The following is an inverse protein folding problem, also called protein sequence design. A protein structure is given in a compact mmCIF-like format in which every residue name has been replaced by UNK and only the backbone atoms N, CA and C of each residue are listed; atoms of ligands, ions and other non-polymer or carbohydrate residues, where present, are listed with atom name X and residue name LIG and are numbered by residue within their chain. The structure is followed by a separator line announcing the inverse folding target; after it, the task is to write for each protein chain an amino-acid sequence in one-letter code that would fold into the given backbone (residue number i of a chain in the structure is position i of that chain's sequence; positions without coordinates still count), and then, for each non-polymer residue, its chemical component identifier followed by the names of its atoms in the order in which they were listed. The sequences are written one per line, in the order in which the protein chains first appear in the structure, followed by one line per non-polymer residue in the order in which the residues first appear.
data_IF_285071757928
#
_entry.id   IF_285071757928
#
_cell.length_a   1.000
_cell.length_b   1.000
_cell.length_c   1.000
_cell.angle_alpha   90.00
_cell.angle_beta   90.00
_cell.angle_gamma   90.00
#
_symmetry.space_group_name_H-M   'P 1'
#
loop_
_entity.id
_entity.type
_entity.pdbx_description
1 polymer ?
#
# COMPACT_ATOMS: atom_id res chain seq x y z
N UNK A 1 12.14 -2.21 -9.63
CA UNK A 1 11.85 -1.43 -8.29
C UNK A 1 11.94 -2.41 -6.87
N UNK A 2 13.23 -1.57 -5.53
CA UNK A 2 13.05 -2.38 -4.70
C UNK A 2 13.75 -3.89 -4.72
N UNK A 3 14.04 -4.41 -5.62
CA UNK A 3 14.66 -5.94 -5.92
C UNK A 3 14.60 -6.29 -5.14
N UNK A 4 16.01 -5.84 -3.97
CA UNK A 4 15.71 -6.71 -2.70
C UNK A 4 15.14 -6.21 -1.20
N UNK A 5 15.20 -6.86 -0.76
CA UNK A 5 14.93 -6.74 0.90
C UNK A 5 15.96 -5.77 0.79
N UNK A 6 16.79 -5.66 1.33
CA UNK A 6 18.26 -5.11 1.48
C UNK A 6 17.62 -3.97 1.01
N UNK A 7 17.53 -3.19 -0.32
CA UNK A 7 17.03 -2.36 -0.98
C UNK A 7 15.97 -1.57 -0.36
N UNK A 8 14.54 -2.28 -0.24
CA UNK A 8 13.77 -1.85 0.33
C UNK A 8 14.10 -1.57 1.95
N UNK A 9 14.66 -1.87 2.75
CA UNK A 9 14.88 -1.50 3.95
C UNK A 9 15.96 -0.82 3.98
N UNK A 10 16.80 0.06 3.22
CA UNK A 10 17.30 0.84 2.93
C UNK A 10 16.54 2.46 2.63
N UNK A 11 15.51 2.18 1.85
CA UNK A 11 14.28 3.38 1.20
C UNK A 11 13.53 3.66 2.42
N UNK A 12 12.87 2.57 3.28
CA UNK A 12 12.59 2.67 4.32
C UNK A 12 12.66 3.68 5.57
N UNK A 13 13.99 3.42 5.69
CA UNK A 13 14.87 4.45 6.48
C UNK A 13 14.86 5.71 5.82
N UNK A 14 14.61 6.18 4.54
CA UNK A 14 14.42 7.28 4.20
C UNK A 14 13.34 7.88 4.37
N UNK A 15 12.07 7.07 4.18
CA UNK A 15 10.66 7.71 4.28
C UNK A 15 10.35 7.21 3.20
N UNK A 16 8.90 8.03 3.07
CA UNK A 16 7.72 7.65 2.25
C UNK A 16 8.26 8.69 0.88
N UNK A 17 8.03 8.23 -0.47
CA UNK A 17 7.87 9.18 -1.37
C UNK A 17 7.03 8.92 -2.68
N UNK A 18 7.15 8.98 -3.93
CA UNK A 18 6.26 8.83 -4.81
C UNK A 18 6.31 7.38 -5.16
N UNK A 19 7.10 7.01 -4.91
CA UNK A 19 6.92 4.74 -5.30
C UNK A 19 7.10 3.99 -3.98
N UNK A 20 6.79 5.03 -2.73
CA UNK A 20 6.81 3.98 -1.29
C UNK A 20 6.01 4.63 -0.13
N UNK A 21 4.51 4.01 0.09
CA UNK A 21 4.13 3.95 1.45
C UNK A 21 4.16 3.08 2.23
N UNK A 22 4.24 3.36 3.20
CA UNK A 22 4.29 2.74 4.66
C UNK A 22 3.36 2.92 5.60
N UNK A 23 2.43 1.79 6.20
CA UNK A 23 1.53 1.41 7.16
C UNK A 23 1.74 0.75 7.55
N UNK A 24 1.39 1.47 9.08
CA UNK A 24 1.23 0.69 10.82
C UNK A 24 -0.28 0.12 10.36
N UNK A 25 -0.28 -1.10 10.85
CA UNK A 25 -1.74 -1.46 10.99
C UNK A 25 -2.17 -1.29 12.85
N UNK A 26 -3.33 -1.62 12.65
CA UNK A 26 -4.03 -1.89 14.34
C UNK A 26 -5.16 -2.73 13.78
N UNK A 27 -5.53 -3.45 15.03
CA UNK A 27 -6.17 -4.33 14.82
C UNK A 27 -7.68 -4.45 16.03
N UNK A 28 -8.75 -5.30 15.27
CA UNK A 28 -9.60 -5.31 16.68
C UNK A 28 -10.47 -6.84 15.95
N UNK A 29 -10.06 -7.62 17.28
CA UNK A 29 -10.36 -8.93 17.00
C UNK A 29 -9.68 -9.21 15.61
N UNK A 30 -10.34 -9.85 14.85
CA UNK A 30 -9.97 -10.51 13.62
C UNK A 30 -9.95 -9.47 11.98
N UNK A 31 -10.09 -8.36 12.62
CA UNK A 31 -10.07 -7.24 11.57
C UNK A 31 -9.43 -6.49 11.75
N UNK A 32 -8.77 -5.66 10.24
CA UNK A 32 -8.31 -4.77 10.31
C UNK A 32 -8.46 -3.43 10.96
N UNK A 33 -8.49 -2.91 11.62
CA UNK A 33 -9.16 -1.17 12.20
C UNK A 33 -8.92 -0.10 11.82
N UNK A 34 -7.45 -0.27 11.43
CA UNK A 34 -6.73 1.17 10.89
C UNK A 34 -5.37 0.73 10.23
N UNK A 35 -5.28 1.54 9.10
CA UNK A 35 -6.23 2.33 8.50
C UNK A 35 -7.54 1.48 8.14
N UNK A 36 -8.81 2.78 8.20
CA UNK A 36 -10.05 1.99 7.51
C UNK A 36 -9.98 1.76 5.87
N UNK A 37 -9.99 0.59 5.13
CA UNK A 37 -10.67 -0.40 3.80
C UNK A 37 -10.53 0.61 3.13
N UNK A 38 -11.41 1.81 2.94
CA UNK A 38 -11.94 2.74 1.71
C UNK A 38 -10.78 3.22 1.95
N UNK A 39 -10.00 3.99 2.41
CA UNK A 39 -8.74 4.78 2.05
C UNK A 39 -7.82 4.30 2.00
N UNK A 40 -7.30 2.65 2.32
CA UNK A 40 -6.36 2.21 1.77
C UNK A 40 -6.91 1.98 0.30
N UNK A 41 -8.24 1.33 -0.13
CA UNK A 41 -8.49 1.49 -1.31
C UNK A 41 -8.11 2.68 -2.20
N UNK A 42 -8.09 3.99 -1.92
CA UNK A 42 -8.16 5.03 -2.46
C UNK A 42 -6.34 5.52 -2.45
N UNK A 43 -5.82 4.83 -1.57
CA UNK A 43 -3.92 5.04 -2.03
C UNK A 43 -3.80 3.81 -2.97
N UNK A 44 -4.34 2.96 -2.41
CA UNK A 44 -3.76 1.94 -3.79
C UNK A 44 -4.25 2.24 -5.20
N UNK A 45 -5.22 2.91 -4.92
CA UNK A 45 -5.56 3.04 -6.86
C UNK A 45 -5.21 4.34 -7.25
N UNK A 46 -4.97 5.34 -6.35
CA UNK A 46 -4.07 6.58 -6.56
C UNK A 46 -2.49 5.40 -7.38
N UNK A 47 -2.04 5.06 -6.00
CA UNK A 47 -0.59 4.66 -6.78
C UNK A 47 -0.80 3.61 -8.32
N UNK A 48 -1.56 2.94 -8.84
CA UNK A 48 -1.96 1.81 -9.65
C UNK A 48 -2.10 3.05 -10.94
N UNK A 49 -3.16 4.24 -10.63
CA UNK A 49 -3.67 5.19 -11.49
C UNK A 49 -1.72 6.08 -12.23
N UNK A 50 -1.00 6.19 -10.87
CA UNK A 50 -0.27 7.02 -11.56
C UNK A 50 1.30 6.69 -11.72
N UNK A 51 1.72 5.63 -11.19
CA UNK A 51 2.79 4.94 -11.43
C UNK A 51 3.31 3.76 -10.30
N UNK A 52 4.46 2.57 -10.92
CA UNK A 52 4.60 1.48 -10.12
C UNK A 52 5.22 1.98 -8.64
N UNK A 53 4.83 1.32 -7.47
CA UNK A 53 4.91 1.33 -6.50
C UNK A 53 4.95 0.43 -5.33
N UNK A 54 5.35 0.53 -4.10
CA UNK A 54 5.66 -0.34 -3.14
C UNK A 54 4.57 0.04 -2.24
N UNK A 55 3.78 -0.57 -1.24
CA UNK A 55 3.27 -0.59 -0.15
C UNK A 55 3.87 -1.44 0.83
N UNK A 56 4.48 -0.27 2.10
CA UNK A 56 5.05 -1.98 3.02
C UNK A 56 4.10 -1.58 4.17
N UNK A 57 3.17 -2.98 4.82
CA UNK A 57 2.68 -2.93 5.82
C UNK A 57 3.24 -3.72 6.75
N UNK A 58 3.33 -3.17 8.23
CA UNK A 58 3.86 -3.44 9.22
C UNK A 58 4.88 -2.34 9.77
N UNK A 59 5.07 -1.29 9.29
CA UNK A 59 6.08 -0.38 9.50
C UNK A 59 5.48 1.18 10.07
N UNK A 60 5.78 1.83 10.67
CA UNK A 60 5.16 3.35 11.00
C UNK A 60 5.72 4.33 10.19
N UNK A 61 5.30 5.03 9.60
CA UNK A 61 5.42 5.83 8.52
C UNK A 61 5.89 7.40 9.05
N UNK A 62 6.16 7.50 10.20
CA UNK A 62 6.44 8.60 11.02
C UNK A 62 7.70 8.62 11.15
N UNK A 63 8.11 7.78 12.73
CA UNK A 63 9.13 6.73 12.94
C UNK A 63 10.10 5.93 12.09
N UNK A 64 9.72 5.12 11.12
CA UNK A 64 9.79 4.14 9.64
C UNK A 64 10.27 3.09 10.85
N UNK A 65 9.79 3.17 12.26
CA UNK A 65 10.13 1.70 12.80
C UNK A 65 9.56 0.53 12.55
N UNK A 66 10.03 -0.50 12.14
CA UNK A 66 9.31 -1.67 11.85
C UNK A 66 8.78 -1.64 12.60
N UNK A 67 7.66 -2.50 12.82
CA UNK A 67 6.61 -2.78 14.00
C UNK A 67 6.55 -4.50 13.88
N UNK A 68 6.25 -4.49 12.69
CA UNK A 68 5.95 -6.12 12.00
C UNK A 68 4.17 -6.19 11.91
N UNK A 69 4.22 -7.41 11.81
CA UNK A 69 2.66 -8.31 11.42
C UNK A 69 2.68 -9.24 12.62
N UNK A 70 1.48 -9.57 14.14
CA UNK A 70 2.05 -10.38 13.87
C UNK A 70 1.57 -11.58 13.42
N UNK A 71 2.45 -12.78 13.66
CA UNK A 71 2.00 -14.66 12.91
C UNK A 71 0.49 -14.77 12.39
N UNK A 72 0.19 -14.59 13.51
CA UNK A 72 -1.20 -15.08 13.85
C UNK A 72 -2.35 -14.06 12.74
N UNK A 73 -1.76 -12.71 12.73
CA UNK A 73 -2.84 -11.75 11.44
C UNK A 73 -2.25 -11.60 10.22
N UNK A 74 -1.63 -12.59 10.03
CA UNK A 74 -0.75 -12.70 8.47
C UNK A 74 -2.30 -12.61 7.76
N UNK A 75 -2.93 -13.75 7.59
CA UNK A 75 -4.17 -14.31 6.81
C UNK A 75 -4.86 -13.42 6.59
N UNK A 76 -5.38 -12.51 8.37
CA UNK A 76 -6.45 -11.81 8.29
C UNK A 76 -5.70 -10.49 7.06
N UNK A 77 -4.66 -10.04 7.19
CA UNK A 77 -4.25 -8.65 6.41
C UNK A 77 -4.36 -9.54 5.00
N UNK A 78 -3.52 -10.52 4.28
CA UNK A 78 -3.60 -10.83 3.41
C UNK A 78 -5.26 -10.61 2.71
N UNK A 79 -6.42 -11.47 3.24
CA UNK A 79 -7.98 -11.22 2.83
C UNK A 79 -7.94 -10.08 3.00
N UNK A 80 -7.79 -9.23 3.87
CA UNK A 80 -8.20 -7.81 3.96
C UNK A 80 -7.75 -7.20 2.54
N UNK A 81 -6.38 -6.94 2.09
CA UNK A 81 -6.05 -6.32 0.69
C UNK A 81 -6.46 -7.35 0.05
N UNK A 82 -6.99 -8.26 0.07
CA UNK A 82 -7.73 -8.99 -1.51
C UNK A 82 -9.29 -8.11 -2.02
N UNK A 83 -9.82 -8.69 -0.08
CA UNK A 83 -10.88 -7.77 -0.42
C UNK A 83 -11.61 -6.09 -1.45
N UNK A 84 -10.08 -5.65 -0.72
CA UNK A 84 -10.37 -4.55 -0.75
C UNK A 84 -9.79 -4.17 -2.11
N UNK A 85 -8.99 -4.93 -2.87
CA UNK A 85 -8.42 -4.97 -4.09
C UNK A 85 -9.47 -5.37 -5.28
N UNK A 86 -10.56 -6.25 -4.92
CA UNK A 86 -11.47 -6.89 -5.63
C UNK A 86 -12.90 -6.40 -5.70
N UNK A 87 -13.10 -5.83 -4.35
CA UNK A 87 -14.43 -4.91 -4.33
C UNK A 87 -14.41 -3.67 -4.35
N UNK A 88 -13.62 -3.09 -3.88
CA UNK A 88 -13.55 -1.70 -3.40
C UNK A 88 -13.03 -1.29 -4.67
N UNK A 89 -12.19 -1.30 -5.35
CA UNK A 89 -11.65 -0.96 -6.39
C UNK A 89 -12.16 -1.00 -8.06
N UNK A 90 -12.59 -0.38 -8.64
CA UNK A 90 -13.30 -0.93 -9.94
C UNK A 90 -12.45 -0.18 -11.17
N UNK A 91 -11.87 -0.70 -12.16
CA UNK A 91 -11.40 -2.56 -12.42
C UNK A 91 -10.40 -3.21 -11.50
N UNK A 92 -11.00 -4.29 -10.99
CA UNK A 92 -10.19 -4.54 -9.98
C UNK A 92 -8.65 -4.50 -10.31
N UNK A 93 -8.12 -4.71 -8.71
CA UNK A 93 -6.49 -3.88 -8.92
C UNK A 93 -5.96 -5.22 -9.32
N UNK A 94 -4.58 -5.20 -10.09
CA UNK A 94 -3.68 -6.37 -9.99
C UNK A 94 -2.78 -6.03 -8.80
N UNK A 95 -2.18 -7.05 -7.75
CA UNK A 95 -0.65 -6.48 -6.97
C UNK A 95 -0.34 -8.05 -6.99
N UNK A 96 1.03 -7.74 -6.27
CA UNK A 96 1.44 -9.23 -5.88
C UNK A 96 2.44 -8.90 -4.04
N UNK A 97 1.92 -9.99 -3.32
CA UNK A 97 1.72 -9.40 -2.09
C UNK A 97 2.86 -10.67 -1.90
N UNK A 98 3.82 -10.05 -0.94
CA UNK A 98 4.93 -10.88 -0.25
C UNK A 98 5.50 -10.77 1.50
N UNK A 99 5.35 -11.70 2.25
CA UNK A 99 5.61 -11.80 2.83
C UNK A 99 7.48 -11.42 3.35
N UNK A 100 7.71 -10.49 4.08
CA UNK A 100 9.22 -10.74 3.87
C UNK A 100 9.88 -10.53 5.95
N UNK A 101 10.84 -11.16 6.17
CA UNK A 101 11.40 -10.98 7.52
C UNK A 101 12.19 -9.92 7.45
N UNK A 102 12.15 -9.00 8.20
CA UNK A 102 12.82 -7.93 8.58
C UNK A 102 13.47 -7.69 9.69
N UNK A 103 14.71 -7.64 10.27
CA UNK A 103 15.22 -7.37 11.70
C UNK A 103 15.19 -5.86 12.05
N UNK A 104 14.33 -5.89 12.91
CA UNK A 104 14.15 -4.41 14.13
C UNK A 104 15.06 -3.60 14.37
N UNK A 105 15.12 -2.65 15.42
CA UNK A 105 16.04 -1.78 15.58
C UNK A 105 16.40 -2.18 16.57
N UNK A 106 15.22 -2.91 17.28
CA UNK A 106 15.78 -4.17 18.95
C UNK A 106 16.39 -5.64 18.46
N UNK A 107 16.54 -5.84 17.29
CA UNK A 107 17.36 -6.51 16.93
C UNK A 107 16.38 -8.02 16.40
N UNK A 108 15.40 -7.55 16.75
CA UNK A 108 14.52 -9.25 16.73
C UNK A 108 13.32 -8.96 14.91
N UNK A 109 13.52 -10.28 14.99
CA UNK A 109 13.12 -10.43 13.21
C UNK A 109 11.56 -10.31 13.31
N UNK A 110 11.19 -9.50 12.71
CA UNK A 110 9.78 -9.33 12.36
C UNK A 110 9.35 -9.70 10.99
N UNK A 111 7.98 -9.72 10.77
CA UNK A 111 7.52 -10.04 8.94
C UNK A 111 6.57 -8.84 8.85
N UNK A 112 6.94 -8.34 8.18
CA UNK A 112 6.24 -7.24 7.14
C UNK A 112 5.55 -7.74 6.18
N UNK A 113 4.42 -7.11 5.10
CA UNK A 113 3.80 -7.31 4.30
C UNK A 113 4.52 -6.68 2.85
N UNK A 114 4.79 -6.97 1.69
CA UNK A 114 5.20 -5.92 0.82
C UNK A 114 4.00 -6.03 -0.28
N UNK A 115 3.66 -5.26 -0.97
CA UNK A 115 2.59 -4.77 -1.91
C UNK A 115 3.78 -4.38 -2.94
N UNK A 116 3.49 -5.26 -4.41
CA UNK A 116 3.80 -4.39 -5.45
C UNK A 116 2.97 -4.00 -6.23
N UNK A 117 2.67 -2.66 -6.72
CA UNK A 117 1.49 -2.22 -7.53
C UNK A 117 2.53 -1.80 -8.70
N UNK A 118 1.33 -2.01 -9.50
CA UNK A 118 1.94 -1.77 -11.30
C UNK A 118 1.38 -0.53 -11.77
N UNK A 119 1.56 0.57 -12.37
CA UNK A 119 0.73 1.05 -13.15
C UNK A 119 0.15 0.85 -13.69
N UNK A 120 -1.27 0.92 -14.04
CA UNK A 120 -2.70 0.03 -14.68
C UNK A 120 -2.34 0.91 -16.05
N UNK A 121 -3.33 -0.04 -17.43
CA UNK A 121 -3.38 0.43 -18.03
C UNK A 121 -4.65 0.79 -18.13
N UNK A 122 -5.77 1.03 -17.02
CA UNK A 122 -6.77 1.72 -17.02
C UNK A 122 -6.98 1.97 -15.15
N UNK A 123 -7.98 3.32 -15.72
CA UNK A 123 -8.23 4.34 -14.54
C UNK A 123 -9.24 3.39 -13.67
N UNK A 124 -8.43 3.40 -12.24
CA UNK A 124 -9.12 2.56 -11.26
C UNK A 124 -9.86 4.07 -10.10
N UNK A 125 -11.36 3.47 -10.21
CA UNK A 125 -11.90 4.00 -9.08
C UNK A 125 -12.24 3.53 -7.84
N UNK A 126 -11.96 4.25 -6.84
CA UNK A 126 -11.82 3.78 -5.52
C UNK A 126 -13.02 4.44 -4.76
N UNK A 127 -13.56 4.17 -3.37
CA UNK A 127 -14.71 4.51 -2.68
C UNK A 127 -15.01 6.02 -2.67
N UNK A 128 -13.64 6.86 -2.65
CA UNK A 128 -13.53 7.87 -3.03
C UNK A 128 -13.89 9.04 -4.39
N UNK A 129 -13.24 8.42 -5.01
CA UNK A 129 -13.07 8.28 -6.54
C UNK A 129 -12.32 8.15 -7.07
N UNK A 130 -11.94 9.46 -8.34
CA UNK A 130 -10.25 9.25 -8.87
C UNK A 130 -9.33 9.54 -8.32
N UNK A 131 -8.18 8.81 -8.06
CA UNK A 131 -7.57 9.44 -7.29
C UNK A 131 -6.33 9.32 -8.19
N UNK A 132 -5.21 10.29 -8.08
CA UNK A 132 -3.66 10.19 -8.84
C UNK A 132 -3.21 10.38 -7.71
N UNK A 133 -1.26 10.17 -6.92
CA UNK A 133 -0.44 10.03 -6.28
C UNK A 133 0.50 10.74 -6.74
N UNK A 134 1.05 11.80 -6.00
CA UNK A 134 1.83 13.32 -6.19
C UNK A 134 2.28 13.52 -4.83
N UNK A 135 4.04 12.96 -5.39
CA UNK A 135 4.81 12.69 -4.21
C UNK A 135 4.41 11.66 -3.10
N UNK A 136 3.92 11.81 -2.11
CA UNK A 136 3.55 10.61 -1.31
C UNK A 136 2.23 10.97 -0.86
N UNK A 137 1.48 11.87 -1.35
CA UNK A 137 0.15 12.55 -0.85
C UNK A 137 -1.06 11.50 -2.19
N UNK A 138 -2.00 11.16 -1.72
CA UNK A 138 -3.24 11.16 -3.06
C UNK A 138 -3.54 12.40 -3.10
N UNK A 139 -4.38 12.55 -4.44
CA UNK A 139 -4.95 13.72 -4.84
C UNK A 139 -6.09 13.25 -5.71
N UNK A 140 -7.16 14.13 -5.31
CA UNK A 140 -8.45 13.60 -6.53
C UNK A 140 -7.96 14.41 -8.06
N UNK A 141 -8.32 13.22 -8.88
CA UNK A 141 -8.19 14.14 -10.35
C UNK A 141 -8.70 15.27 -10.76
N UNK A 142 -8.19 16.18 -11.66
CA UNK A 142 -8.96 17.06 -12.11
C UNK A 142 -9.71 16.78 -13.02
N UNK A 143 -11.02 17.27 -13.24
CA UNK A 143 -11.87 16.43 -13.88
C UNK A 143 -11.13 16.66 -15.76
N UNK A 144 -10.34 17.83 -15.96
CA UNK A 144 -9.76 17.59 -17.46
C UNK A 144 -8.79 16.47 -17.25
N UNK A 145 -7.89 15.98 -16.53
CA UNK A 145 -6.96 14.92 -16.67
C UNK A 145 -8.06 13.74 -16.34
N UNK A 146 -9.02 13.43 -16.12
CA UNK A 146 -10.26 12.92 -16.02
C UNK A 146 -10.48 12.41 -17.24
N UNK A 147 -11.05 13.85 -17.91
CA UNK A 147 -11.71 13.29 -19.08
C UNK A 147 -10.45 12.38 -20.31
N UNK A 148 -9.66 13.09 -20.25
CA UNK A 148 -8.22 12.62 -21.21
C UNK A 148 -7.94 11.13 -21.10
N UNK A 149 -8.14 10.56 -19.68
CA UNK A 149 -7.53 9.36 -19.57
C UNK A 149 -9.19 8.35 -19.88
N UNK A 150 -9.94 8.79 -20.11
CA UNK A 150 -11.10 8.33 -20.42
C UNK A 150 -11.23 8.23 -22.02
N UNK A 151 -10.60 8.81 -22.66
CA UNK A 151 -10.48 8.90 -24.58
C UNK A 151 -9.62 7.57 -24.80
#
# INVERSE_FOLDING_TARGET
MFETTYELLKQIRLGEDSSLELKDLRYKGNQVKDPHRNSMADELAAMANTANGVFVLGVDDKSRVIVGIPEEKLDIVETWIRDICNDLIKPSLSYRLRKLPAIADDGIEKIIIRIDISRSLYVHESPGGYFNRIGSSKRKMPPDLLARLFQ
#
